data_IF_296390313069
#
_entry.id   IF_296390313069
#
_cell.length_a   1.000
_cell.length_b   1.000
_cell.length_c   1.000
_cell.angle_alpha   90.00
_cell.angle_beta   90.00
_cell.angle_gamma   90.00
#
_symmetry.space_group_name_H-M   'P 1'
#
loop_
_entity.id
_entity.type
_entity.pdbx_description
1 polymer ?
#
# COMPACT_ATOMS: atom_id res chain seq x y z
N UNK A 1 11.17 -12.12 -29.46
CA UNK A 1 9.85 -11.53 -29.51
C UNK A 1 9.14 -11.53 -27.94
N UNK A 2 8.51 -11.12 -27.42
CA UNK A 2 7.79 -10.55 -26.49
C UNK A 2 6.82 -11.65 -26.26
N UNK A 3 6.69 -12.38 -25.11
CA UNK A 3 5.16 -12.88 -24.75
C UNK A 3 4.63 -13.04 -23.74
N UNK A 4 3.28 -12.49 -23.64
CA UNK A 4 2.54 -12.35 -22.30
C UNK A 4 1.51 -13.93 -22.06
N UNK A 5 2.04 -14.05 -20.66
CA UNK A 5 1.53 -15.52 -20.27
C UNK A 5 0.83 -15.08 -18.70
N UNK A 6 -0.16 -15.66 -18.01
CA UNK A 6 -0.31 -15.81 -17.14
C UNK A 6 0.68 -15.82 -15.69
N UNK A 7 1.27 -15.49 -14.75
CA UNK A 7 2.35 -15.15 -14.05
C UNK A 7 2.34 -16.81 -13.13
N UNK A 8 3.17 -17.60 -13.39
CA UNK A 8 3.29 -18.30 -12.76
C UNK A 8 4.70 -18.89 -11.41
N UNK A 9 4.81 -19.60 -10.51
CA UNK A 9 5.58 -19.73 -9.69
C UNK A 9 7.14 -19.50 -9.79
N UNK A 10 7.53 -20.20 -10.56
CA UNK A 10 9.09 -20.00 -11.77
C UNK A 10 9.22 -19.14 -11.84
N UNK A 11 8.71 -18.26 -11.99
CA UNK A 11 9.23 -16.15 -12.13
C UNK A 11 9.13 -15.73 -10.89
N UNK A 12 9.29 -16.59 -9.78
CA UNK A 12 9.10 -15.66 -8.41
C UNK A 12 10.41 -14.92 -7.94
N UNK A 13 11.77 -16.38 -8.38
CA UNK A 13 13.37 -15.77 -8.22
C UNK A 13 13.64 -14.49 -9.14
N UNK A 14 13.30 -14.81 -10.44
CA UNK A 14 13.85 -13.94 -11.26
C UNK A 14 12.78 -12.48 -10.99
N UNK A 15 11.50 -12.55 -10.90
CA UNK A 15 11.00 -11.23 -9.69
C UNK A 15 11.71 -10.62 -9.06
N UNK A 16 11.85 -11.17 -8.04
CA UNK A 16 13.13 -11.31 -6.80
C UNK A 16 13.85 -9.89 -6.84
N UNK A 17 14.90 -10.76 -8.24
CA UNK A 17 16.19 -9.13 -8.28
C UNK A 17 15.48 -8.22 -9.69
N UNK A 18 14.63 -8.60 -10.05
CA UNK A 18 13.83 -7.19 -10.90
C UNK A 18 13.46 -5.73 -10.03
N UNK A 19 11.82 -6.71 -8.77
CA UNK A 19 11.47 -5.98 -8.29
C UNK A 19 10.89 -6.58 -6.97
N UNK A 20 11.57 -6.21 -5.17
CA UNK A 20 11.52 -6.97 -4.06
C UNK A 20 10.54 -6.68 -3.94
N UNK A 21 9.42 -5.60 -3.77
CA UNK A 21 8.02 -5.66 -3.61
C UNK A 21 7.03 -6.22 -4.33
N UNK A 22 7.17 -6.17 -5.61
CA UNK A 22 6.34 -6.99 -5.79
C UNK A 22 6.66 -8.60 -5.72
N UNK A 23 7.78 -8.81 -5.80
CA UNK A 23 7.75 -10.37 -5.32
C UNK A 23 7.26 -10.61 -3.97
N UNK A 24 7.34 -9.09 -2.85
CA UNK A 24 6.93 -9.48 -1.62
C UNK A 24 5.46 -9.50 -1.96
N UNK A 25 5.20 -8.43 -2.56
CA UNK A 25 3.21 -8.55 -2.76
C UNK A 25 2.94 -10.42 -3.13
N UNK A 26 3.40 -10.94 -4.27
CA UNK A 26 3.13 -11.85 -5.03
C UNK A 26 2.96 -12.99 -3.67
N UNK A 27 4.27 -12.82 -3.06
CA UNK A 27 4.57 -14.33 -2.04
C UNK A 27 3.99 -14.12 -1.28
N UNK A 28 3.56 -12.81 -0.15
CA UNK A 28 2.58 -12.97 0.57
C UNK A 28 1.10 -12.12 1.08
N UNK A 29 1.13 -11.22 0.33
CA UNK A 29 -0.01 -10.46 0.31
C UNK A 29 -1.68 -11.17 -0.34
N UNK A 30 -1.97 -11.68 0.28
CA UNK A 30 -3.31 -12.79 -0.07
C UNK A 30 -3.99 -11.50 -0.85
N UNK A 31 -4.21 -10.78 -1.30
CA UNK A 31 -4.54 -9.40 -2.22
C UNK A 31 -4.32 -9.66 -3.65
N UNK A 32 -3.23 -10.24 -3.74
CA UNK A 32 -2.57 -10.46 -4.84
C UNK A 32 -2.78 -11.49 -5.42
N UNK A 33 -3.87 -12.10 -6.17
CA UNK A 33 -4.23 -13.35 -6.97
C UNK A 33 -3.27 -13.62 -7.71
N UNK A 34 -2.59 -15.12 -8.11
CA UNK A 34 -2.19 -15.55 -8.64
C UNK A 34 -2.37 -15.37 -10.35
N UNK A 35 -4.11 -15.43 -10.48
CA UNK A 35 -4.89 -15.42 -11.41
C UNK A 35 -4.91 -14.23 -11.90
N UNK A 36 -4.67 -13.03 -11.08
CA UNK A 36 -4.79 -11.68 -11.62
C UNK A 36 -3.21 -11.35 -12.02
N UNK A 37 -2.26 -12.06 -12.01
CA UNK A 37 -1.47 -11.71 -12.46
C UNK A 37 -0.59 -12.23 -13.70
N UNK A 38 -0.03 -11.17 -14.80
CA UNK A 38 0.15 -12.16 -15.96
C UNK A 38 2.17 -11.59 -15.99
N UNK A 39 2.93 -12.14 -16.65
CA UNK A 39 4.15 -11.94 -16.69
C UNK A 39 4.59 -12.02 -18.32
N UNK A 40 5.56 -11.20 -18.52
CA UNK A 40 6.20 -11.16 -20.12
C UNK A 40 7.72 -11.59 -19.69
N UNK A 41 7.45 -12.30 -20.42
CA UNK A 41 9.05 -13.41 -21.15
C UNK A 41 9.60 -13.14 -22.33
N UNK A 42 10.51 -13.21 -22.88
CA UNK A 42 11.23 -13.61 -23.85
C UNK A 42 11.57 -14.84 -24.49
N UNK A 43 12.08 -15.07 -26.00
CA UNK A 43 12.29 -16.24 -26.59
C UNK A 43 12.74 -17.35 -25.56
N UNK A 44 13.23 -17.21 -24.56
CA UNK A 44 14.35 -18.22 -23.62
C UNK A 44 13.18 -18.75 -22.60
N UNK A 45 12.01 -17.67 -22.61
CA UNK A 45 10.98 -18.11 -21.27
C UNK A 45 11.49 -17.12 -20.37
N UNK A 46 12.71 -16.40 -20.06
CA UNK A 46 13.13 -15.25 -19.32
C UNK A 46 12.43 -14.43 -19.02
N UNK A 47 12.16 -13.87 -17.58
CA UNK A 47 11.27 -12.70 -17.56
C UNK A 47 12.02 -11.70 -17.60
N UNK A 48 10.92 -10.38 -18.41
CA UNK A 48 11.20 -9.53 -18.54
C UNK A 48 10.36 -8.48 -17.59
N UNK A 49 9.31 -8.65 -16.81
CA UNK A 49 8.22 -7.94 -16.25
C UNK A 49 7.17 -8.55 -16.03
N UNK A 50 6.43 -8.14 -15.05
CA UNK A 50 4.88 -8.60 -14.49
C UNK A 50 4.14 -7.67 -14.05
N UNK A 51 3.26 -7.78 -14.15
CA UNK A 51 1.66 -6.98 -13.90
C UNK A 51 0.80 -7.57 -13.25
N UNK A 52 -0.07 -7.12 -11.89
CA UNK A 52 -0.65 -8.02 -11.31
C UNK A 52 -1.77 -6.71 -10.75
N UNK A 53 -2.84 -7.21 -10.67
CA UNK A 53 -3.89 -6.46 -10.11
C UNK A 53 -4.33 -7.25 -8.46
N UNK A 54 -4.28 -6.37 -7.83
CA UNK A 54 -4.64 -6.84 -6.36
C UNK A 54 -5.73 -5.81 -6.01
N UNK A 55 -6.74 -7.00 -5.07
CA UNK A 55 -7.99 -6.42 -4.71
C UNK A 55 -7.80 -5.67 -3.73
N UNK A 56 -8.78 -4.74 -3.87
CA UNK A 56 -8.98 -3.39 -2.77
C UNK A 56 -9.88 -4.13 -1.77
N UNK A 57 -9.75 -2.66 -1.05
CA UNK A 57 -11.06 -3.33 0.58
C UNK A 57 -12.97 -3.44 0.09
N UNK A 58 -12.55 -2.76 -1.02
CA UNK A 58 -14.36 -2.82 -1.86
C UNK A 58 -14.59 -4.22 -2.53
N UNK A 59 -13.36 -4.40 -3.02
CA UNK A 59 -13.32 -6.21 -3.77
C UNK A 59 -13.75 -7.08 -2.81
N UNK A 60 -13.33 -7.07 -1.70
CA UNK A 60 -14.12 -7.96 -0.60
C UNK A 60 -15.64 -7.97 -0.52
N UNK A 61 -16.15 -6.88 -0.86
CA UNK A 61 -17.76 -6.76 -1.08
C UNK A 61 -18.13 -7.05 -1.94
N UNK A 62 -17.40 -7.56 -3.27
CA UNK A 62 -18.11 -7.94 -4.87
C UNK A 62 -19.32 -9.16 -4.72
N UNK A 63 -19.10 -9.87 -4.00
CA UNK A 63 -20.12 -11.06 -3.46
C UNK A 63 -21.17 -10.95 -2.34
N UNK A 64 -21.07 -9.88 -2.05
CA UNK A 64 -22.02 -9.00 -0.94
C UNK A 64 -22.79 -8.21 -1.49
N UNK A 65 -24.11 -8.48 -0.66
CA UNK A 65 -25.20 -7.37 -1.21
C UNK A 65 -24.69 -6.33 -0.42
N UNK A 66 -24.11 -5.38 -0.90
CA UNK A 66 -23.96 -4.01 -0.23
C UNK A 66 -24.23 -2.82 -1.49
N UNK A 67 -25.61 -2.12 -1.45
CA UNK A 67 -25.92 -1.16 -2.88
C UNK A 67 -24.76 0.13 -1.85
N UNK A 68 -24.32 0.30 -1.43
CA UNK A 68 -23.32 1.46 -1.14
C UNK A 68 -22.01 1.54 -1.54
N UNK A 69 -21.66 0.45 -2.28
CA UNK A 69 -20.65 0.66 -3.04
C UNK A 69 -20.60 0.85 -4.55
N UNK A 70 -20.44 2.07 -4.83
CA UNK A 70 -20.38 2.34 -6.82
C UNK A 70 -19.61 1.92 -7.19
N UNK A 71 -18.78 1.82 -6.72
CA UNK A 71 -17.21 1.51 -8.00
C UNK A 71 -16.39 0.45 -7.12
N UNK A 72 -16.13 -1.13 -7.72
CA UNK A 72 -14.68 -2.22 -7.36
C UNK A 72 -13.49 -1.86 -7.57
N UNK A 73 -12.75 -1.96 -6.77
CA UNK A 73 -11.23 -1.65 -7.37
C UNK A 73 -10.54 -2.46 -7.05
N UNK A 74 -9.41 -2.97 -8.37
CA UNK A 74 -8.69 -3.20 -8.60
C UNK A 74 -7.06 -2.24 -8.55
N UNK A 75 -6.34 -2.55 -7.78
CA UNK A 75 -4.62 -1.68 -7.94
C UNK A 75 -3.93 -2.38 -8.78
N UNK A 76 -3.61 -1.86 -9.60
CA UNK A 76 -2.01 -2.31 -10.69
C UNK A 76 -1.15 -2.13 -10.02
N UNK A 77 -0.09 -2.85 -9.96
CA UNK A 77 1.19 -3.09 -9.70
C UNK A 77 1.74 -3.74 -11.05
N UNK A 78 3.04 -3.22 -11.39
CA UNK A 78 3.34 -3.22 -12.60
C UNK A 78 5.40 -2.71 -12.58
N UNK A 79 5.91 -3.99 -13.11
CA UNK A 79 7.17 -3.89 -12.86
C UNK A 79 8.04 -4.75 -14.18
N UNK A 80 8.91 -3.96 -14.29
CA UNK A 80 10.12 -4.51 -16.00
C UNK A 80 11.25 -4.00 -15.82
N UNK A 81 11.83 -5.11 -16.19
CA UNK A 81 13.39 -5.35 -15.85
C UNK A 81 14.03 -4.17 -16.39
N UNK A 82 15.08 -3.53 -15.78
CA UNK A 82 15.95 -2.26 -15.95
C UNK A 82 16.77 -2.40 -17.44
N UNK A 83 16.84 -1.93 -18.61
CA UNK A 83 17.71 -1.96 -19.44
C UNK A 83 17.49 -2.72 -20.61
N UNK A 84 16.32 -2.94 -20.54
CA UNK A 84 15.79 -4.04 -21.80
C UNK A 84 15.58 -2.94 -22.81
N UNK A 85 15.80 -2.94 -24.16
CA UNK A 85 15.60 -2.21 -25.34
C UNK A 85 14.13 -1.86 -25.62
N UNK A 86 13.05 -3.00 -24.97
CA UNK A 86 11.43 -2.61 -25.66
C UNK A 86 10.48 -2.68 -24.41
N UNK A 87 11.44 -1.87 -23.19
CA UNK A 87 10.70 -2.00 -22.04
C UNK A 87 9.32 -1.05 -22.40
N UNK A 88 9.30 -0.10 -22.90
CA UNK A 88 7.88 0.49 -23.34
C UNK A 88 6.56 -0.08 -23.90
N UNK A 89 6.89 -0.97 -24.67
CA UNK A 89 6.05 -2.03 -24.98
C UNK A 89 5.92 -3.24 -24.31
N UNK A 90 6.73 -3.80 -23.51
CA UNK A 90 6.12 -4.83 -22.41
C UNK A 90 5.83 -3.94 -21.55
N UNK A 91 5.76 -2.82 -21.20
CA UNK A 91 4.94 -1.96 -19.92
C UNK A 91 3.34 -2.19 -20.66
N UNK A 92 3.23 -1.45 -21.85
CA UNK A 92 2.09 -1.72 -23.00
C UNK A 92 1.43 -3.26 -23.00
N UNK A 93 2.04 -3.84 -22.94
CA UNK A 93 1.38 -5.17 -23.58
C UNK A 93 1.02 -5.70 -22.27
N UNK A 94 1.95 -5.77 -21.17
CA UNK A 94 1.04 -6.08 -19.49
C UNK A 94 0.24 -5.29 -18.70
N UNK A 95 0.21 -4.08 -18.92
CA UNK A 95 -1.35 -3.20 -19.16
C UNK A 95 -2.60 -3.76 -19.84
N UNK A 96 -2.71 -3.84 -21.04
CA UNK A 96 -3.85 -4.29 -21.87
C UNK A 96 -4.01 -5.64 -21.25
N UNK A 97 -2.98 -6.76 -20.72
CA UNK A 97 -3.27 -8.38 -20.70
C UNK A 97 -4.26 -8.37 -19.32
N UNK A 98 -3.70 -7.28 -18.35
CA UNK A 98 -4.24 -7.32 -17.45
C UNK A 98 -5.85 -6.32 -17.55
N UNK A 99 -6.01 -5.12 -18.56
CA UNK A 99 -7.59 -5.06 -18.75
C UNK A 99 -8.18 -6.00 -19.27
N UNK A 100 -7.59 -7.12 -20.21
CA UNK A 100 -8.49 -8.20 -20.37
C UNK A 100 -9.00 -9.05 -19.50
N UNK A 101 -7.98 -9.12 -18.50
CA UNK A 101 -8.28 -9.81 -17.30
C UNK A 101 -9.71 -8.98 -16.73
N UNK A 102 -9.50 -7.85 -16.13
CA UNK A 102 -10.80 -7.57 -15.63
C UNK A 102 -12.14 -7.76 -16.76
N UNK A 103 -11.86 -7.29 -17.84
CA UNK A 103 -12.85 -7.28 -18.90
C UNK A 103 -13.33 -9.14 -18.45
N UNK A 104 -12.42 -10.09 -18.60
CA UNK A 104 -13.33 -11.70 -18.36
C UNK A 104 -13.88 -11.43 -16.46
N UNK A 105 -13.60 -11.04 -15.44
CA UNK A 105 -13.73 -10.73 -14.22
C UNK A 105 -15.26 -10.26 -14.23
N UNK A 106 -15.50 -8.84 -15.59
CA UNK A 106 -16.57 -8.45 -15.52
C UNK A 106 -17.87 -8.88 -16.07
N UNK A 107 -17.33 -9.96 -16.70
CA UNK A 107 -18.07 -11.14 -17.36
C UNK A 107 -18.86 -11.92 -16.08
N UNK A 108 -18.02 -12.21 -15.10
CA UNK A 108 -18.84 -12.87 -13.43
C UNK A 108 -19.74 -12.21 -12.99
N UNK A 109 -19.81 -10.22 -12.84
CA UNK A 109 -20.43 -9.55 -12.35
C UNK A 109 -20.55 -8.24 -13.18
N UNK A 110 -21.81 -8.75 -14.31
CA UNK A 110 -22.11 -7.86 -15.12
C UNK A 110 -22.89 -6.65 -14.69
N UNK A 111 -23.26 -6.55 -13.66
CA UNK A 111 -24.27 -5.71 -12.99
C UNK A 111 -23.48 -4.77 -12.32
N UNK A 112 -21.92 -5.23 -11.92
CA UNK A 112 -21.00 -3.91 -11.30
C UNK A 112 -20.01 -3.39 -12.36
N UNK A 113 -19.56 -1.86 -11.25
CA UNK A 113 -19.13 -1.28 -11.66
C UNK A 113 -17.37 -1.39 -11.31
N UNK A 114 -16.10 -2.13 -12.16
CA UNK A 114 -15.14 -2.36 -11.99
C UNK A 114 -13.92 -1.21 -12.27
N UNK A 115 -12.99 -0.92 -11.68
CA UNK A 115 -12.26 -0.05 -11.97
C UNK A 115 -10.58 -0.95 -12.05
N UNK A 116 -9.73 -0.65 -12.72
CA UNK A 116 -8.32 -1.37 -12.28
C UNK A 116 -7.93 0.63 -12.15
N UNK A 117 -6.64 0.63 -10.83
CA UNK A 117 -6.31 1.87 -10.40
C UNK A 117 -4.90 1.53 -10.47
N UNK A 118 -3.82 2.56 -10.76
CA UNK A 118 -2.72 2.59 -10.66
C UNK A 118 -2.47 4.41 -10.18
N UNK A 119 -0.94 4.25 -9.61
CA UNK A 119 -0.35 5.84 -9.40
C UNK A 119 0.98 5.68 -10.16
N UNK A 120 1.04 7.13 -10.66
CA UNK A 120 2.19 7.72 -11.41
C UNK A 120 2.80 8.89 -10.31
N UNK A 121 4.09 9.01 -10.34
CA UNK A 121 4.99 10.11 -9.78
C UNK A 121 4.77 11.04 -10.57
N UNK A 122 4.73 12.68 -10.40
CA UNK A 122 4.55 14.07 -11.09
C UNK A 122 5.44 13.99 -12.24
N UNK A 123 6.67 13.18 -11.89
CA UNK A 123 7.63 12.98 -12.83
C UNK A 123 7.85 12.33 -13.66
N UNK A 124 7.18 11.16 -13.68
CA UNK A 124 6.81 9.85 -14.70
C UNK A 124 5.97 10.34 -16.04
N UNK A 125 5.82 11.23 -16.55
CA UNK A 125 5.28 12.06 -18.12
C UNK A 125 5.04 11.09 -18.75
N UNK A 126 5.99 10.19 -19.09
CA UNK A 126 5.77 8.91 -20.10
C UNK A 126 4.66 7.82 -19.98
N UNK A 127 5.18 7.46 -18.69
CA UNK A 127 4.18 6.61 -18.10
C UNK A 127 2.67 7.61 -17.75
N UNK A 128 2.52 8.59 -17.50
CA UNK A 128 1.47 9.14 -17.40
C UNK A 128 0.62 8.99 -18.83
N UNK A 129 1.89 9.35 -20.27
CA UNK A 129 1.13 10.08 -21.17
C UNK A 129 0.66 7.92 -21.91
N UNK A 130 1.31 7.43 -21.67
CA UNK A 130 0.96 5.42 -22.16
C UNK A 130 -0.27 5.11 -21.29
N UNK A 131 -0.54 5.75 -20.14
CA UNK A 131 -1.95 5.00 -19.19
C UNK A 131 -3.07 5.91 -20.10
N UNK A 132 -2.84 6.77 -20.48
CA UNK A 132 -3.87 8.42 -21.04
C UNK A 132 -3.89 7.27 -22.58
N UNK A 133 -2.94 7.14 -23.37
CA UNK A 133 -3.16 6.33 -24.68
C UNK A 133 -4.03 5.26 -24.28
N UNK A 134 -3.81 4.60 -23.43
CA UNK A 134 -4.44 3.30 -23.15
C UNK A 134 -6.12 3.71 -22.37
N UNK A 135 -6.28 4.80 -22.19
CA UNK A 135 -7.73 5.22 -21.81
C UNK A 135 -7.93 5.42 -20.31
N UNK A 136 -6.52 4.88 -19.71
CA UNK A 136 -6.83 5.42 -18.20
C UNK A 136 -7.00 7.20 -17.83
N UNK A 137 -7.84 7.60 -16.90
CA UNK A 137 -7.79 9.42 -17.09
C UNK A 137 -7.26 9.40 -15.06
N UNK A 138 -6.90 10.65 -15.11
CA UNK A 138 -6.39 11.41 -14.05
C UNK A 138 -7.84 11.43 -12.98
N UNK A 139 -7.83 10.67 -11.85
CA UNK A 139 -8.77 11.18 -11.17
C UNK A 139 -8.86 11.47 -9.69
N UNK A 140 -7.65 11.12 -8.70
CA UNK A 140 -7.03 11.94 -7.41
C UNK A 140 -5.98 12.04 -7.48
N UNK A 141 -5.26 13.03 -6.38
CA UNK A 141 -4.37 12.95 -5.84
C UNK A 141 -3.70 12.05 -4.75
N UNK A 142 -2.73 11.30 -4.43
CA UNK A 142 -2.26 11.19 -3.15
C UNK A 142 -0.98 11.60 -3.14
N UNK A 143 -1.56 12.35 -1.62
CA UNK A 143 0.01 13.29 -0.62
C UNK A 143 1.09 12.22 -0.42
N UNK A 144 2.46 12.52 -0.88
CA UNK A 144 3.73 12.28 0.01
C UNK A 144 4.16 13.37 0.96
N UNK A 145 3.61 13.18 1.94
CA UNK A 145 4.03 14.16 3.27
C UNK A 145 5.34 13.44 4.17
N UNK A 146 5.77 14.50 4.41
CA UNK A 146 7.46 14.17 5.03
C UNK A 146 7.38 15.14 6.36
N UNK A 147 7.98 14.24 7.48
CA UNK A 147 8.17 14.77 9.02
C UNK A 147 10.05 15.17 9.19
N UNK A 148 10.25 16.53 8.99
CA UNK A 148 11.64 16.49 9.54
C UNK A 148 11.82 15.99 10.41
N UNK A 149 12.94 15.12 11.24
CA UNK A 149 13.04 14.52 12.75
C UNK A 149 14.11 15.70 12.84
N UNK A 150 15.02 16.08 12.44
CA UNK A 150 15.72 17.00 13.04
C UNK A 150 15.74 18.23 13.64
N UNK A 151 15.00 18.77 12.95
CA UNK A 151 14.21 20.50 12.80
C UNK A 151 12.82 20.44 13.29
N UNK A 152 11.84 19.64 13.42
CA UNK A 152 10.64 19.86 13.80
C UNK A 152 10.17 18.95 15.29
N UNK A 153 9.46 19.73 16.06
CA UNK A 153 9.40 19.04 17.28
C UNK A 153 8.61 17.71 17.08
N UNK A 154 8.60 16.94 17.65
CA UNK A 154 7.85 15.66 17.73
C UNK A 154 6.64 15.94 18.98
N UNK A 155 5.50 15.77 18.44
CA UNK A 155 4.44 16.00 19.52
C UNK A 155 4.13 15.29 20.61
N UNK A 156 4.22 15.29 21.54
CA UNK A 156 4.13 14.21 23.16
C UNK A 156 2.46 14.73 23.13
N UNK A 157 1.75 14.16 22.76
CA UNK A 157 0.15 14.25 23.10
C UNK A 157 -0.48 13.20 24.56
N UNK A 158 -1.15 14.19 25.66
CA UNK A 158 -1.54 13.55 26.83
C UNK A 158 -3.10 12.93 26.24
N UNK A 159 -2.50 11.94 26.63
CA UNK A 159 -3.96 10.38 26.01
C UNK A 159 -5.06 10.14 28.01
N UNK A 160 -5.80 9.02 27.48
CA UNK A 160 -6.53 8.60 28.13
C UNK A 160 -5.39 7.66 29.48
N UNK A 161 -5.53 7.41 30.64
CA UNK A 161 -4.54 7.02 31.67
C UNK A 161 -4.49 5.44 31.33
N UNK A 162 -5.62 4.81 30.38
CA UNK A 162 -5.66 3.78 30.70
C UNK A 162 -4.86 2.97 29.38
N UNK A 163 -4.49 4.26 28.77
CA UNK A 163 -3.57 3.82 27.24
C UNK A 163 -2.50 3.66 27.71
N UNK A 164 -1.67 2.91 26.81
CA UNK A 164 -0.40 2.31 27.34
C UNK A 164 0.13 2.54 25.46
N UNK A 165 1.22 3.51 25.08
CA UNK A 165 1.49 3.06 23.86
C UNK A 165 2.74 2.50 23.78
N UNK A 166 3.20 1.09 23.29
CA UNK A 166 4.12 0.63 23.48
C UNK A 166 5.18 0.12 21.48
N UNK A 167 5.64 -0.81 21.95
CA UNK A 167 6.79 -1.80 20.66
C UNK A 167 5.90 -2.62 20.88
N UNK A 168 5.31 -3.44 19.56
CA UNK A 168 4.59 -5.30 19.66
C UNK A 168 6.19 -5.81 19.54
N UNK A 169 6.04 -6.60 20.61
CA UNK A 169 7.33 -7.92 20.23
C UNK A 169 6.89 -9.25 19.35
N UNK A 170 5.52 -8.80 18.77
CA UNK A 170 5.57 -9.84 17.40
C UNK A 170 4.96 -11.36 18.07
N UNK A 171 4.36 -11.28 19.24
CA UNK A 171 3.66 -12.75 19.58
C UNK A 171 2.25 -12.67 18.65
N UNK A 172 2.06 -14.14 18.97
CA UNK A 172 0.73 -14.58 18.27
C UNK A 172 -0.45 -14.07 18.95
N UNK A 173 -0.28 -13.50 20.27
CA UNK A 173 -1.20 -12.62 20.68
C UNK A 173 -1.57 -11.43 20.07
N UNK A 174 -0.49 -10.67 20.42
CA UNK A 174 -0.41 -9.04 19.71
C UNK A 174 -0.75 -8.95 17.91
N UNK A 175 0.09 -9.65 17.83
CA UNK A 175 -0.35 -10.24 15.82
C UNK A 175 -1.69 -10.44 15.64
N UNK A 176 -2.39 -11.17 16.11
CA UNK A 176 -3.91 -11.11 16.17
C UNK A 176 -4.43 -10.05 16.99
N UNK A 177 -4.54 -9.83 17.98
CA UNK A 177 -4.77 -8.47 18.56
C UNK A 177 -5.03 -6.80 17.66
N UNK A 178 -3.62 -6.58 17.02
CA UNK A 178 -3.43 -6.01 15.67
C UNK A 178 -3.79 -6.14 14.90
N UNK A 179 -4.42 -7.28 13.83
CA UNK A 179 -4.90 -7.90 12.87
C UNK A 179 -6.47 -7.44 12.79
N UNK A 180 -6.91 -7.71 14.11
CA UNK A 180 -8.28 -7.13 14.37
C UNK A 180 -8.82 -5.77 14.57
N UNK A 181 -7.51 -5.31 14.92
CA UNK A 181 -7.84 -3.56 15.02
C UNK A 181 -7.49 -3.21 13.69
N UNK A 182 -6.90 -3.43 12.98
CA UNK A 182 -6.61 -3.18 11.64
C UNK A 182 -7.79 -3.21 10.29
N UNK A 183 -8.76 -4.21 10.64
CA UNK A 183 -9.47 -4.59 9.88
C UNK A 183 -10.85 -3.66 10.53
N UNK A 184 -11.09 -2.96 11.83
CA UNK A 184 -11.69 -2.35 12.31
C UNK A 184 -11.29 -0.76 11.83
N UNK A 185 -9.90 -0.48 12.50
CA UNK A 185 -9.82 0.96 11.93
C UNK A 185 -9.99 0.94 10.24
N UNK A 186 -9.94 0.31 9.11
CA UNK A 186 -9.64 0.66 7.73
C UNK A 186 -11.16 0.20 7.05
N UNK A 187 -11.83 -0.64 7.97
CA UNK A 187 -13.33 -1.17 7.94
C UNK A 187 -13.00 -2.21 6.95
N UNK A 188 -12.27 -2.75 6.61
CA UNK A 188 -11.80 -3.54 6.07
C UNK A 188 -10.75 -4.71 5.73
N UNK A 189 -10.64 -5.55 5.37
CA UNK A 189 -9.18 -6.82 5.73
C UNK A 189 -8.37 -6.15 5.02
N UNK A 190 -7.60 -5.32 5.95
CA UNK A 190 -6.06 -4.84 5.38
C UNK A 190 -4.97 -5.37 5.00
N UNK A 191 -4.65 -6.22 6.05
CA UNK A 191 -2.85 -6.81 5.97
C UNK A 191 -3.37 -8.38 5.59
N UNK A 192 -2.87 -8.91 5.12
CA UNK A 192 -2.28 -10.34 4.98
C UNK A 192 -0.97 -10.43 6.04
N UNK A 193 -1.71 -11.46 6.74
CA UNK A 193 -1.05 -11.73 8.30
C UNK A 193 0.70 -12.31 7.83
N UNK A 194 0.78 -13.15 6.53
CA UNK A 194 2.12 -13.40 6.04
C UNK A 194 3.02 -12.59 5.92
N UNK A 195 2.66 -11.14 5.57
CA UNK A 195 3.37 -10.04 4.83
C UNK A 195 3.57 -9.43 6.05
N UNK A 196 2.86 -9.03 7.42
CA UNK A 196 3.54 -8.27 8.45
C UNK A 196 4.32 -9.56 8.78
N UNK A 197 4.20 -10.59 9.14
CA UNK A 197 5.28 -11.07 9.85
C UNK A 197 6.25 -11.31 9.01
N UNK A 198 6.95 -11.50 8.15
CA UNK A 198 7.50 -11.68 6.87
C UNK A 198 8.27 -9.68 7.28
N UNK A 199 7.38 -8.75 7.37
CA UNK A 199 8.13 -7.51 7.25
C UNK A 199 8.71 -7.10 8.83
N UNK A 200 8.07 -7.96 9.78
CA UNK A 200 8.36 -7.79 11.23
C UNK A 200 9.81 -8.54 11.20
N UNK A 201 10.18 -9.68 10.20
CA UNK A 201 11.19 -10.39 10.67
C UNK A 201 13.01 -9.17 9.88
N UNK A 202 12.31 -7.69 9.36
CA UNK A 202 13.51 -6.87 9.28
C UNK A 202 13.44 -6.57 10.62
N UNK A 203 14.55 -6.21 11.32
CA UNK A 203 15.05 -5.52 12.45
C UNK A 203 14.18 -4.12 12.90
N UNK A 204 14.79 -3.40 11.47
CA UNK A 204 14.48 -2.01 11.08
C UNK A 204 12.89 -1.74 10.60
N UNK A 205 12.24 -2.58 10.63
CA UNK A 205 10.66 -2.79 11.10
C UNK A 205 10.12 -2.73 12.15
N UNK A 206 9.38 -1.76 12.87
CA UNK A 206 8.71 -1.70 13.69
C UNK A 206 7.19 -1.53 13.52
N UNK A 207 6.74 -1.99 14.80
CA UNK A 207 4.78 -1.88 15.14
C UNK A 207 4.64 -0.99 16.65
N UNK A 208 4.30 0.19 16.42
CA UNK A 208 3.68 0.70 17.97
C UNK A 208 2.26 0.86 17.49
N UNK A 209 2.24 0.18 18.82
CA UNK A 209 0.25 0.23 19.33
C UNK A 209 0.05 0.57 20.64
N UNK A 210 -1.00 1.73 20.32
CA UNK A 210 -2.02 1.90 21.97
C UNK A 210 -3.13 0.88 21.92
N UNK A 211 -2.67 0.36 23.34
CA UNK A 211 -3.21 -0.37 24.22
C UNK A 211 -4.33 -0.02 24.93
N UNK A 212 -5.28 -0.33 25.27
CA UNK A 212 -6.47 -0.88 26.06
C UNK A 212 -6.47 -1.86 26.82
N UNK A 213 -6.01 -2.25 27.99
CA UNK A 213 -5.90 -4.08 28.29
C UNK A 213 -5.09 -4.66 27.09
N UNK A 214 -6.16 -5.82 26.65
CA UNK A 214 -5.67 -6.59 25.74
C UNK A 214 -6.11 -6.01 24.46
N UNK A 215 -6.42 -5.16 24.27
CA UNK A 215 -6.92 -4.74 23.04
C UNK A 215 -6.32 -3.68 22.40
N UNK A 216 -6.09 -3.48 20.63
CA UNK A 216 -5.11 -2.67 19.98
C UNK A 216 -6.40 -1.71 19.87
N UNK A 217 -6.16 -0.51 19.83
CA UNK A 217 -6.67 0.83 19.74
C UNK A 217 -6.75 1.63 18.17
N UNK A 218 -4.97 1.79 18.42
CA UNK A 218 -4.12 2.56 17.32
C UNK A 218 -3.45 1.97 16.72
N UNK A 219 -1.91 1.84 16.38
CA UNK A 219 -1.61 1.69 15.31
C UNK A 219 -0.54 2.18 14.31
N UNK A 220 1.02 2.29 14.31
CA UNK A 220 1.65 2.71 13.04
C UNK A 220 2.88 1.84 12.81
N UNK A 221 2.95 1.41 12.04
CA UNK A 221 4.68 0.77 11.52
C UNK A 221 5.27 1.54 10.45
N UNK A 222 6.86 1.31 11.66
CA UNK A 222 7.56 2.06 10.47
C UNK A 222 8.40 1.17 10.11
N UNK A 223 9.17 1.17 8.67
CA UNK A 223 9.77 0.98 7.95
C UNK A 223 10.90 1.21 7.28
N UNK A 224 12.35 0.61 7.19
CA UNK A 224 13.38 1.58 6.55
C UNK A 224 13.41 1.62 5.12
N UNK A 225 13.43 2.91 4.27
CA UNK A 225 13.51 2.98 3.04
C UNK A 225 14.84 3.56 2.45
N UNK A 226 15.85 4.25 2.99
CA UNK A 226 17.42 4.63 2.92
C UNK A 226 17.90 5.01 4.14
N UNK A 227 18.95 4.87 4.40
CA UNK A 227 19.85 5.25 5.51
C UNK A 227 19.66 6.87 5.73
N UNK A 228 18.86 7.80 5.06
CA UNK A 228 18.32 9.10 5.81
C UNK A 228 16.47 8.78 6.16
N UNK A 229 16.07 7.85 5.67
CA UNK A 229 14.56 7.82 5.54
C UNK A 229 13.92 6.46 5.51
N UNK A 230 12.79 6.93 6.80
CA UNK A 230 11.90 5.75 6.72
C UNK A 230 10.51 6.05 6.72
N UNK A 231 9.43 5.26 6.12
CA UNK A 231 8.16 5.12 6.16
C UNK A 231 7.17 4.84 7.95
N UNK A 232 6.15 5.88 7.58
CA UNK A 232 5.43 5.51 8.72
C UNK A 232 3.90 5.23 7.96
N UNK A 233 3.71 4.09 8.58
CA UNK A 233 2.66 3.23 7.82
C UNK A 233 1.43 2.39 8.23
N UNK A 234 -0.06 2.03 7.68
CA UNK A 234 -0.71 1.46 8.55
C UNK A 234 -1.04 2.25 9.64
N UNK A 235 -1.15 3.26 9.67
CA UNK A 235 -1.78 4.12 10.61
C UNK A 235 -3.15 4.11 10.68
N UNK A 236 -3.53 3.69 11.59
CA UNK A 236 -5.16 3.76 12.01
C UNK A 236 -5.62 3.68 13.77
N UNK A 237 -6.71 4.44 13.98
CA UNK A 237 -7.43 4.49 15.85
C UNK A 237 -8.48 4.02 14.57
N UNK A 238 -8.67 2.69 16.15
CA UNK A 238 -10.21 2.11 15.34
C UNK A 238 -11.67 3.47 15.91
N UNK A 239 -12.71 3.61 15.50
CA UNK A 239 -14.08 4.34 15.76
C UNK A 239 -14.11 4.88 16.75
N UNK A 240 -14.06 4.34 17.83
CA UNK A 240 -14.54 4.39 19.46
C UNK A 240 -13.37 5.07 20.00
N UNK A 241 -12.23 5.38 19.48
CA UNK A 241 -10.77 5.23 19.92
C UNK A 241 -10.61 7.03 19.68
N UNK A 242 -11.40 7.55 18.15
CA UNK A 242 -11.01 8.64 17.78
C UNK A 242 -11.23 9.51 18.59
N UNK A 243 -10.41 10.87 18.26
CA UNK A 243 -10.56 12.08 18.86
C UNK A 243 -10.07 12.50 20.11
N UNK A 244 -9.10 11.30 20.38
CA UNK A 244 -8.94 11.16 22.22
C UNK A 244 -6.90 11.37 22.05
N UNK A 245 -6.78 12.28 20.89
CA UNK A 245 -5.54 12.48 20.55
C UNK A 245 -3.87 11.17 20.70
N UNK A 246 -5.01 9.65 20.60
CA UNK A 246 -4.02 8.47 20.35
C UNK A 246 -3.51 8.41 19.72
N UNK A 247 -3.92 8.77 18.28
CA UNK A 247 -3.18 8.30 16.95
C UNK A 247 -1.96 9.27 16.87
N UNK A 248 -2.01 10.68 17.85
CA UNK A 248 -1.46 11.57 17.58
C UNK A 248 0.39 11.18 18.40
N UNK A 249 -0.61 10.38 19.80
CA UNK A 249 0.64 10.07 20.81
C UNK A 249 1.34 9.01 20.18
N UNK A 250 0.97 7.70 19.43
CA UNK A 250 0.74 6.87 18.61
C UNK A 250 2.17 7.23 17.25
N UNK A 251 1.96 7.71 16.72
CA UNK A 251 2.84 8.31 15.76
C UNK A 251 4.04 9.34 16.51
N UNK A 252 3.88 9.95 17.70
CA UNK A 252 4.87 10.68 17.96
C UNK A 252 6.09 9.88 18.94
N UNK A 253 5.69 8.66 19.29
CA UNK A 253 6.38 7.38 19.78
C UNK A 253 7.14 6.71 18.60
N UNK A 254 6.20 6.61 17.90
CA UNK A 254 7.08 5.71 16.38
C UNK A 254 8.52 7.27 15.90
N UNK A 255 7.55 8.10 15.83
CA UNK A 255 8.52 9.28 15.57
C UNK A 255 9.78 9.77 16.37
N UNK A 256 9.69 9.26 17.30
CA UNK A 256 10.45 9.86 18.60
C UNK A 256 11.71 8.18 18.29
N UNK A 257 11.30 6.97 17.99
CA UNK A 257 11.78 5.95 18.02
C UNK A 257 12.76 5.83 16.81
N UNK A 258 12.60 6.55 15.27
CA UNK A 258 13.17 7.09 14.16
C UNK A 258 14.26 8.05 14.29
N UNK A 259 14.05 9.08 15.12
CA UNK A 259 14.55 9.62 15.49
C UNK A 259 16.06 9.22 16.41
N UNK A 260 15.79 8.75 17.02
CA UNK A 260 16.52 8.12 18.00
C UNK A 260 17.49 6.81 17.35
N UNK A 261 16.79 6.19 16.27
CA UNK A 261 17.77 5.47 15.35
C UNK A 261 18.49 6.21 14.36
N UNK A 262 18.70 7.63 14.28
CA UNK A 262 19.38 8.40 13.20
C UNK A 262 18.44 8.78 12.08
N UNK A 263 17.32 8.33 11.63
CA UNK A 263 16.53 9.02 10.21
C UNK A 263 16.38 10.43 10.73
N UNK A 264 16.64 11.43 9.18
CA UNK A 264 16.71 12.43 8.88
C UNK A 264 14.86 12.81 8.87
N UNK A 265 14.21 11.66 7.95
CA UNK A 265 12.89 11.85 6.87
C UNK A 265 12.11 11.06 7.68
N UNK A 266 10.69 11.31 8.21
CA UNK A 266 9.96 10.56 8.39
C UNK A 266 8.88 10.54 7.18
N UNK A 267 8.31 9.78 6.45
CA UNK A 267 7.23 9.64 5.32
C UNK A 267 6.39 8.94 5.22
N UNK A 268 4.98 9.64 4.64
CA UNK A 268 3.72 8.51 4.91
C UNK A 268 3.14 9.50 3.46
N UNK A 269 1.87 8.50 2.60
CA UNK A 269 1.36 8.59 1.99
C UNK A 269 0.02 8.61 2.38
N UNK A 270 -1.12 9.70 1.59
CA UNK A 270 -2.38 10.30 2.33
C UNK A 270 -3.47 10.43 1.29
N UNK A 271 -4.34 9.90 0.55
CA UNK A 271 -5.26 9.97 -0.30
C UNK A 271 -5.74 11.54 -0.43
N UNK A 272 -6.11 12.37 -1.31
CA UNK A 272 -6.12 13.69 -1.14
C UNK A 272 -7.83 13.97 -0.68
N UNK A 273 -8.07 13.26 -0.89
CA UNK A 273 -9.72 13.42 -0.30
C UNK A 273 -10.09 12.54 1.30
N UNK A 274 -8.91 11.93 2.15
CA UNK A 274 -8.76 11.74 3.56
C UNK A 274 -8.56 13.10 4.35
N UNK A 275 -9.30 14.16 4.21
CA UNK A 275 -9.40 15.34 5.07
C UNK A 275 -9.05 15.24 6.15
N UNK A 276 -9.27 14.51 7.34
CA UNK A 276 -9.49 14.20 8.43
C UNK A 276 -7.88 13.53 8.90
N UNK A 277 -7.52 12.84 8.14
CA UNK A 277 -5.95 12.37 7.69
C UNK A 277 -4.61 12.93 7.51
N UNK A 278 -5.01 13.94 6.71
CA UNK A 278 -4.50 15.46 6.33
C UNK A 278 -4.34 16.30 7.66
N UNK A 279 -5.60 16.48 7.79
CA UNK A 279 -5.20 17.65 9.23
C UNK A 279 -5.07 16.84 10.35
N UNK A 280 -4.53 15.86 10.23
CA UNK A 280 -4.43 14.84 11.55
C UNK A 280 -2.56 15.13 11.69
N UNK A 281 -2.39 14.55 10.14
CA UNK A 281 -0.65 14.48 10.00
C UNK A 281 -0.04 15.88 9.71
N UNK A 282 -0.62 17.24 9.41
CA UNK A 282 -0.52 18.33 9.43
C UNK A 282 -0.43 18.83 10.92
N UNK A 283 -0.84 18.65 11.45
CA UNK A 283 -0.96 19.07 13.05
C UNK A 283 -0.06 18.49 13.71
N UNK A 284 0.43 17.42 13.26
CA UNK A 284 1.35 16.52 14.20
C UNK A 284 3.10 17.44 13.37
N UNK A 285 2.84 17.89 12.08
CA UNK A 285 4.14 18.63 11.61
C UNK A 285 4.72 17.88 10.75
N UNK A 286 3.52 17.00 9.61
CA UNK A 286 3.92 16.54 8.30
C UNK A 286 4.11 17.25 7.49
N UNK A 287 4.68 18.06 6.60
CA UNK A 287 4.54 18.66 4.84
C UNK A 287 4.26 17.96 3.98
N UNK A 288 3.34 18.30 3.06
CA UNK A 288 3.52 17.89 1.99
C UNK A 288 5.15 17.86 1.24
N UNK A 289 5.29 16.87 0.56
CA UNK A 289 6.71 16.98 0.11
C UNK A 289 6.65 16.29 -1.55
N UNK A 290 5.84 15.84 -2.00
CA UNK A 290 4.78 15.70 -3.07
C UNK A 290 3.87 15.11 -3.45
N UNK A 291 3.77 14.36 -4.52
CA UNK A 291 2.31 13.56 -4.80
C UNK A 291 2.99 12.54 -5.80
N UNK A 292 1.44 11.22 -5.74
CA UNK A 292 1.39 10.87 -6.76
C UNK A 292 0.05 11.01 -7.75
N UNK A 293 -0.50 10.97 -8.83
CA UNK A 293 -1.69 11.00 -9.68
C UNK A 293 -2.27 9.89 -9.67
N UNK A 294 -2.92 9.57 -8.94
CA UNK A 294 -4.13 7.98 -9.22
C UNK A 294 -4.85 8.23 -10.49
N UNK A 295 -4.39 7.52 -11.61
CA UNK A 295 -4.99 7.12 -13.19
C UNK A 295 -6.13 6.17 -12.41
N UNK A 296 -7.35 5.63 -13.30
CA UNK A 296 -8.69 4.91 -13.04
C UNK A 296 -8.45 4.79 -14.82
N UNK A 297 -9.00 3.34 -15.02
CA UNK A 297 -10.08 2.77 -16.22
C UNK A 297 -10.84 1.75 -15.51
N UNK A 298 -11.68 2.27 -15.90
CA UNK A 298 -13.25 1.67 -15.77
C UNK A 298 -13.99 1.53 -16.85
N UNK A 299 -15.12 -0.09 -16.13
CA UNK A 299 -15.94 -0.64 -17.75
C UNK A 299 -17.11 -1.09 -16.39
#
# INVERSE_FOLDING_TARGET
MITIKKFEDKYLEELKEIDFMMWLCLQWNSTFLRENAVAAVDEKDTLLGVCALSCDGTWYYIEKERQDIPLYRMQMEICVKDGIAEQELVERQLIQAVKQRLQQIKEKYPDKKLCIRCWCKESEYDKQQQLLELGFTGNNITWIMGFDLEHTEIPDAVIPEEIAVELLDGTEEELRAYLTANELGYNKVQDAEGELRFRLGDERTKLFAAWDGERVVSSVTVWHISDDRAATENIFTIPEYRRKKIGTKTIGKALTYLKEQGYKLATLTCVGDNGDAIALYTQIGYKVVGHLLEMHWEI
#
